data_IF_238705263995
#
_entry.id   IF_238705263995
#
_cell.length_a   1.000
_cell.length_b   1.000
_cell.length_c   1.000
_cell.angle_alpha   90.00
_cell.angle_beta   90.00
_cell.angle_gamma   90.00
#
_symmetry.space_group_name_H-M   'P 1'
#
loop_
_entity.id
_entity.type
_entity.pdbx_description
1 polymer ?
#
# COMPACT_ATOMS: atom_id res chain seq x y z
N UNK A 1 5.13 -8.03 -4.80
CA UNK A 1 4.53 -9.18 -5.50
C UNK A 1 5.06 -10.78 -4.75
N UNK A 2 5.73 -10.73 -4.43
CA UNK A 2 6.11 -11.94 -3.53
C UNK A 2 4.45 -12.99 -2.65
N UNK A 3 4.32 -12.18 -1.36
CA UNK A 3 3.03 -12.21 -1.42
C UNK A 3 2.09 -12.41 -2.32
N UNK A 4 1.20 -11.95 -3.13
CA UNK A 4 0.58 -12.20 -4.20
C UNK A 4 0.91 -14.07 -4.81
N UNK A 5 2.16 -14.16 -5.36
CA UNK A 5 2.25 -15.06 -6.26
C UNK A 5 2.07 -16.28 -5.13
N UNK A 6 3.08 -16.45 -4.22
CA UNK A 6 2.98 -17.57 -3.06
C UNK A 6 1.62 -17.49 -2.48
N UNK A 7 0.69 -16.69 -2.09
CA UNK A 7 -0.81 -16.76 -2.30
C UNK A 7 -1.45 -17.52 -2.96
N UNK A 8 -1.51 -17.05 -4.26
CA UNK A 8 -1.95 -17.77 -5.39
C UNK A 8 -1.50 -19.10 -5.53
N UNK A 9 -0.44 -19.48 -5.12
CA UNK A 9 0.15 -21.14 -5.18
C UNK A 9 -0.16 -22.19 -3.83
N UNK A 10 -0.95 -21.10 -2.90
CA UNK A 10 -1.33 -21.81 -1.93
C UNK A 10 -2.40 -22.34 -2.21
N UNK A 11 -3.51 -22.09 -3.16
CA UNK A 11 -4.55 -22.56 -3.41
C UNK A 11 -4.18 -22.74 -4.80
N UNK A 12 -3.66 -23.69 -5.58
CA UNK A 12 -3.80 -23.65 -6.94
C UNK A 12 -4.90 -24.43 -7.88
N UNK A 13 -5.92 -25.02 -6.94
CA UNK A 13 -7.04 -25.79 -7.08
C UNK A 13 -8.07 -24.59 -8.30
N UNK A 14 -8.18 -23.27 -7.42
CA UNK A 14 -8.57 -22.10 -7.60
C UNK A 14 -8.84 -22.08 -9.69
N UNK A 15 -7.64 -22.41 -9.76
CA UNK A 15 -7.23 -22.34 -11.47
C UNK A 15 -7.50 -23.81 -12.66
N UNK A 16 -7.89 -24.67 -11.75
CA UNK A 16 -8.67 -25.97 -11.85
C UNK A 16 -10.22 -25.15 -13.05
N UNK A 17 -10.51 -23.87 -12.48
CA UNK A 17 -11.73 -23.32 -12.99
C UNK A 17 -12.01 -23.43 -14.52
N UNK A 18 -12.70 -24.05 -15.57
CA UNK A 18 -13.47 -23.57 -16.78
C UNK A 18 -14.11 -23.02 -17.45
N UNK A 19 -14.00 -21.88 -18.33
CA UNK A 19 -12.90 -21.89 -19.09
C UNK A 19 -11.69 -21.13 -18.32
N UNK A 20 -10.43 -20.90 -18.92
CA UNK A 20 -9.50 -20.06 -18.27
C UNK A 20 -8.64 -19.87 -17.49
N UNK A 21 -8.67 -21.20 -16.37
CA UNK A 21 -7.66 -21.09 -15.80
C UNK A 21 -6.37 -22.02 -16.24
N UNK A 22 -5.07 -21.27 -15.82
CA UNK A 22 -4.15 -21.96 -15.87
C UNK A 22 -3.17 -22.26 -14.56
N UNK A 23 -3.84 -23.37 -14.09
CA UNK A 23 -2.81 -23.99 -12.90
C UNK A 23 -1.46 -24.00 -12.80
N UNK A 24 -1.11 -24.69 -13.77
CA UNK A 24 0.50 -25.57 -14.07
C UNK A 24 1.29 -24.45 -14.50
N UNK A 25 1.05 -23.08 -15.25
CA UNK A 25 1.82 -22.16 -15.60
C UNK A 25 1.58 -21.24 -14.43
N UNK A 26 0.83 -21.16 -13.06
CA UNK A 26 0.82 -20.37 -12.10
C UNK A 26 2.00 -21.28 -11.12
N UNK A 27 2.00 -22.72 -11.43
CA UNK A 27 3.15 -23.18 -10.01
C UNK A 27 4.94 -22.94 -10.80
N UNK A 28 4.80 -23.09 -12.39
CA UNK A 28 6.00 -22.93 -13.06
C UNK A 28 6.38 -21.59 -12.83
N UNK A 29 5.12 -20.17 -12.59
CA UNK A 29 5.62 -18.63 -12.56
C UNK A 29 6.66 -18.94 -10.86
N UNK A 30 5.85 -19.69 -9.86
CA UNK A 30 5.94 -19.43 -8.52
C UNK A 30 7.14 -20.09 -8.58
N UNK A 31 7.64 -21.38 -9.35
CA UNK A 31 8.95 -21.98 -9.09
C UNK A 31 10.01 -21.02 -9.64
N UNK A 32 9.98 -20.76 -10.68
CA UNK A 32 10.50 -19.41 -11.17
C UNK A 32 11.37 -18.33 -10.32
N UNK A 33 9.98 -17.55 -9.98
CA UNK A 33 10.23 -16.61 -9.08
C UNK A 33 10.68 -16.94 -7.84
N UNK A 34 10.57 -17.75 -7.38
CA UNK A 34 10.84 -18.35 -5.28
C UNK A 34 12.67 -18.88 -6.08
N UNK A 35 13.09 -19.55 -7.19
CA UNK A 35 14.49 -20.26 -7.82
C UNK A 35 15.51 -18.62 -7.51
N UNK A 36 14.97 -18.07 -8.78
CA UNK A 36 15.58 -17.05 -9.29
C UNK A 36 15.77 -15.83 -8.52
N UNK A 37 15.18 -15.36 -7.54
CA UNK A 37 14.83 -14.06 -6.37
C UNK A 37 14.20 -13.01 -7.71
N UNK A 38 13.41 -13.39 -8.12
CA UNK A 38 12.67 -12.24 -9.05
C UNK A 38 12.07 -11.25 -8.40
N UNK A 39 12.59 -9.85 -8.74
CA UNK A 39 12.46 -8.75 -8.31
C UNK A 39 11.06 -8.41 -9.70
N UNK A 40 9.84 -8.52 -8.72
CA UNK A 40 8.50 -8.13 -9.72
C UNK A 40 7.41 -7.28 -8.97
N UNK A 41 7.08 -6.20 -9.95
CA UNK A 41 5.81 -5.20 -9.21
C UNK A 41 4.27 -5.86 -10.14
N UNK A 42 3.36 -5.25 -9.48
CA UNK A 42 2.38 -5.61 -10.33
C UNK A 42 1.19 -3.95 -11.00
N UNK A 43 0.39 -4.65 -11.77
CA UNK A 43 -0.25 -3.75 -12.19
C UNK A 43 -1.84 -4.07 -12.88
N UNK A 44 -2.50 -3.95 -11.50
CA UNK A 44 -3.66 -4.32 -11.50
C UNK A 44 -5.13 -3.76 -11.62
N UNK A 45 -4.90 -1.95 -12.02
CA UNK A 45 -5.88 -1.15 -12.13
C UNK A 45 -5.87 -0.90 -13.08
N UNK A 46 -7.01 -0.74 -13.82
CA UNK A 46 -7.12 -0.19 -15.12
C UNK A 46 -6.92 1.35 -15.02
N UNK A 47 -6.68 1.83 -16.50
CA UNK A 47 -7.11 3.60 -16.11
C UNK A 47 -8.40 3.99 -15.78
N UNK A 48 -8.92 5.16 -15.28
CA UNK A 48 -9.60 5.86 -14.93
C UNK A 48 -11.09 5.77 -15.83
N UNK A 49 -11.83 5.63 -16.20
CA UNK A 49 -12.67 5.78 -17.38
C UNK A 49 -12.86 5.39 -18.18
N UNK A 50 -11.83 4.06 -18.22
CA UNK A 50 -12.05 2.99 -19.34
C UNK A 50 -13.17 1.97 -19.34
N UNK A 51 -13.88 2.09 -18.53
CA UNK A 51 -15.15 1.19 -18.82
C UNK A 51 -16.50 1.32 -19.07
N UNK A 52 -16.35 2.42 -19.74
CA UNK A 52 -17.35 3.13 -20.38
C UNK A 52 -17.62 2.33 -21.97
N UNK A 53 -17.90 1.17 -21.92
CA UNK A 53 -17.58 0.14 -23.13
C UNK A 53 -18.66 0.90 -24.26
N UNK A 54 -20.03 1.48 -24.01
CA UNK A 54 -20.48 2.00 -24.84
C UNK A 54 -19.80 3.32 -25.23
N UNK A 55 -19.36 4.16 -24.83
CA UNK A 55 -18.67 5.44 -25.37
C UNK A 55 -17.48 5.20 -26.34
N UNK A 56 -16.40 4.17 -25.92
CA UNK A 56 -15.50 4.03 -26.85
C UNK A 56 -15.37 3.49 -27.57
N UNK A 57 -17.09 2.04 -27.99
CA UNK A 57 -17.29 2.03 -29.32
C UNK A 57 -18.34 3.03 -30.29
N UNK A 58 -19.00 3.69 -29.32
CA UNK A 58 -20.09 4.61 -30.04
C UNK A 58 -19.05 5.84 -30.41
N UNK A 59 -17.96 6.26 -30.07
CA UNK A 59 -17.00 7.25 -30.41
C UNK A 59 -16.12 7.15 -31.14
N UNK A 60 -15.85 5.66 -31.60
CA UNK A 60 -15.09 4.70 -32.48
C UNK A 60 -13.71 4.94 -32.48
N UNK A 61 -13.51 5.37 -31.03
CA UNK A 61 -11.88 5.02 -30.11
C UNK A 61 -11.56 4.27 -29.28
N UNK A 62 -10.41 3.85 -29.63
CA UNK A 62 -9.67 2.93 -28.72
C UNK A 62 -10.02 2.74 -27.33
N UNK A 63 -10.52 1.38 -26.55
CA UNK A 63 -10.57 1.25 -25.20
C UNK A 63 -9.31 1.03 -24.74
N UNK A 64 -8.85 2.17 -23.59
CA UNK A 64 -7.75 2.05 -23.12
C UNK A 64 -7.56 1.14 -22.17
N UNK A 65 -8.16 0.28 -21.64
CA UNK A 65 -8.07 -0.82 -20.84
C UNK A 65 -7.27 -1.87 -21.42
N UNK A 66 -6.30 -2.50 -20.99
CA UNK A 66 -5.64 -3.61 -21.09
C UNK A 66 -6.67 -5.11 -21.50
N UNK A 67 -6.39 -5.32 -22.69
CA UNK A 67 -7.07 -6.55 -23.45
C UNK A 67 -6.26 -6.99 -24.00
N UNK A 68 -6.77 -8.21 -24.47
CA UNK A 68 -6.44 -9.18 -25.30
C UNK A 68 -6.98 -8.71 -26.90
N UNK A 69 -6.39 -8.80 -27.73
CA UNK A 69 -6.96 -7.98 -29.44
C UNK A 69 -6.55 -9.60 -30.33
N UNK A 70 -5.89 -10.42 -29.78
CA UNK A 70 -5.31 -11.68 -30.85
C UNK A 70 -4.98 -12.51 -30.06
N UNK A 71 -4.89 -13.77 -30.79
CA UNK A 71 -4.73 -15.19 -30.23
C UNK A 71 -4.26 -16.10 -31.30
N UNK A 72 -3.20 -16.77 -30.82
CA UNK A 72 -2.27 -17.76 -32.02
C UNK A 72 -2.04 -18.60 -31.18
N UNK A 73 -1.33 -19.76 -32.16
CA UNK A 73 -0.69 -20.88 -31.31
C UNK A 73 0.09 -20.89 -30.33
N UNK A 74 1.12 -19.57 -30.21
CA UNK A 74 2.16 -18.93 -29.74
C UNK A 74 1.53 -18.55 -28.26
N UNK A 75 0.67 -17.66 -28.08
CA UNK A 75 -0.03 -16.88 -27.05
C UNK A 75 -1.07 -16.13 -27.65
N UNK A 76 -1.04 -14.74 -26.78
CA UNK A 76 -2.10 -13.88 -27.03
C UNK A 76 -1.23 -12.09 -27.29
N UNK A 77 -1.90 -11.67 -27.74
CA UNK A 77 -1.94 -9.83 -27.98
C UNK A 77 -2.53 -8.91 -27.54
N UNK A 78 -1.80 -8.58 -26.54
CA UNK A 78 -2.21 -7.65 -25.57
C UNK A 78 -2.20 -6.18 -26.17
N UNK A 79 -2.86 -5.30 -25.99
CA UNK A 79 -3.20 -4.22 -26.71
C UNK A 79 -4.00 -3.07 -25.30
N UNK A 80 -3.42 -1.56 -24.80
CA UNK A 80 -3.58 -1.00 -23.98
C UNK A 80 -2.84 -0.16 -22.93
N UNK A 81 -3.48 -0.47 -21.55
CA UNK A 81 -3.04 0.08 -20.71
C UNK A 81 -3.59 -0.09 -19.24
N UNK A 82 -2.28 -0.25 -18.43
CA UNK A 82 -2.50 -0.70 -16.90
C UNK A 82 -2.02 0.48 -16.46
N UNK A 83 -2.24 1.08 -15.08
CA UNK A 83 -1.76 2.37 -14.25
C UNK A 83 -0.88 1.26 -13.27
N UNK A 84 0.30 2.43 -12.70
CA UNK A 84 0.34 2.68 -11.34
C UNK A 84 1.30 1.02 -11.21
N UNK A 85 2.52 1.11 -11.83
CA UNK A 85 3.17 0.00 -11.64
C UNK A 85 4.30 0.50 -10.84
N UNK A 86 4.35 0.69 -9.59
CA UNK A 86 5.01 1.10 -8.65
C UNK A 86 5.92 0.42 -8.88
N UNK A 87 7.93 0.77 -9.11
CA UNK A 87 9.26 0.33 -9.16
C UNK A 87 9.13 -0.45 -10.34
N UNK A 88 8.55 -0.55 -11.33
CA UNK A 88 7.88 -0.97 -12.70
C UNK A 88 9.59 -0.68 -13.62
N UNK A 89 9.93 0.42 -13.00
CA UNK A 89 11.51 1.28 -14.06
C UNK A 89 12.48 0.36 -13.58
N UNK A 90 12.64 -0.59 -12.45
CA UNK A 90 13.87 -1.55 -11.96
C UNK A 90 13.34 -2.92 -11.89
N UNK A 91 12.20 -3.31 -12.01
CA UNK A 91 11.71 -4.52 -11.96
C UNK A 91 12.02 -5.26 -13.04
N UNK A 92 12.20 -7.32 -12.78
CA UNK A 92 12.43 -7.82 -13.96
C UNK A 92 10.80 -7.77 -14.80
N UNK A 93 9.90 -8.24 -13.66
CA UNK A 93 8.76 -8.88 -13.93
C UNK A 93 7.65 -8.07 -13.52
N UNK A 94 6.65 -8.19 -14.10
CA UNK A 94 5.32 -7.54 -13.55
C UNK A 94 4.37 -8.67 -13.80
N UNK A 95 3.54 -8.61 -12.96
CA UNK A 95 1.99 -9.42 -12.63
C UNK A 95 1.03 -8.43 -13.02
N UNK A 96 0.51 -8.38 -14.82
CA UNK A 96 -0.50 -8.04 -15.29
C UNK A 96 -1.77 -8.66 -14.74
N UNK A 97 -2.72 -8.26 -13.98
CA UNK A 97 -4.16 -8.63 -13.28
C UNK A 97 -5.82 -7.82 -13.03
N UNK A 98 -6.35 -8.07 -12.27
CA UNK A 98 -7.10 -7.74 -12.43
C UNK A 98 -8.04 -7.47 -10.87
N UNK A 99 -7.40 -6.34 -10.18
CA UNK A 99 -7.92 -6.52 -8.77
C UNK A 99 -10.01 -5.77 -8.05
N UNK A 100 -10.00 -5.16 -9.33
CA UNK A 100 -11.75 -4.38 -9.25
C UNK A 100 -12.38 -5.65 -10.32
N UNK A 101 -13.66 -5.77 -10.19
CA UNK A 101 -14.68 -6.44 -10.83
C UNK A 101 -14.90 -6.41 -12.60
N UNK A 102 -14.56 -7.09 -12.71
CA UNK A 102 -15.03 -7.41 -14.36
C UNK A 102 -16.26 -7.61 -14.63
N UNK A 103 -17.40 -7.26 -15.68
CA UNK A 103 -18.48 -7.76 -15.70
C UNK A 103 -18.28 -8.91 -17.02
N UNK A 104 -19.29 -9.70 -16.63
CA UNK A 104 -19.35 -11.27 -17.36
C UNK A 104 -18.84 -11.06 -19.19
N UNK A 105 -19.62 -9.69 -19.63
CA UNK A 105 -19.12 -9.89 -21.19
C UNK A 105 -17.74 -9.28 -21.60
N UNK A 106 -16.65 -9.05 -20.52
CA UNK A 106 -15.30 -8.70 -20.37
C UNK A 106 -14.17 -9.22 -20.83
N UNK A 107 -14.70 -10.41 -21.33
CA UNK A 107 -13.93 -11.51 -20.99
C UNK A 107 -12.16 -10.57 -21.81
N UNK A 108 -12.49 -10.45 -22.95
CA UNK A 108 -11.14 -9.78 -23.47
C UNK A 108 -10.07 -9.00 -22.55
N UNK A 109 -10.80 -8.44 -21.10
CA UNK A 109 -9.92 -7.40 -20.56
C UNK A 109 -9.84 -8.56 -19.47
N UNK A 110 -10.51 -9.58 -19.26
CA UNK A 110 -10.21 -10.73 -18.11
C UNK A 110 -8.66 -11.63 -18.28
N UNK A 111 -7.71 -11.00 -18.25
CA UNK A 111 -6.09 -11.20 -18.46
C UNK A 111 -5.24 -11.18 -17.38
N UNK A 112 -4.63 -12.79 -16.82
CA UNK A 112 -3.67 -12.22 -15.84
C UNK A 112 -2.85 -13.06 -16.07
N UNK A 113 -1.46 -12.13 -15.98
CA UNK A 113 -0.37 -12.79 -16.32
C UNK A 113 1.05 -12.13 -15.83
N UNK A 114 2.15 -12.70 -15.47
CA UNK A 114 3.18 -12.27 -15.15
C UNK A 114 4.74 -12.15 -16.28
N UNK A 115 4.47 -11.25 -16.97
CA UNK A 115 5.36 -11.41 -17.56
C UNK A 115 6.75 -10.60 -17.78
N UNK A 116 8.03 -10.77 -18.40
CA UNK A 116 9.14 -9.71 -18.36
C UNK A 116 8.83 -8.18 -18.54
N UNK A 117 9.59 -7.06 -17.82
CA UNK A 117 9.14 -5.75 -18.47
C UNK A 117 9.93 -5.16 -19.83
N UNK A 118 10.73 -5.92 -20.44
CA UNK A 118 11.42 -6.03 -21.90
C UNK A 118 11.15 -6.67 -22.86
N UNK A 119 9.83 -6.88 -22.78
CA UNK A 119 8.74 -7.11 -24.22
C UNK A 119 8.71 -6.61 -25.28
N UNK A 120 8.78 -6.98 -26.46
CA UNK A 120 8.74 -5.93 -27.43
C UNK A 120 7.02 -5.47 -27.07
N UNK A 121 6.94 -4.19 -27.82
CA UNK A 121 5.65 -3.73 -27.82
C UNK A 121 5.39 -3.01 -26.14
N UNK A 122 5.86 -3.58 -25.31
CA UNK A 122 5.45 -3.25 -23.93
C UNK A 122 6.59 -1.81 -23.46
N UNK A 123 6.15 -0.80 -23.48
CA UNK A 123 6.90 0.02 -22.69
C UNK A 123 6.30 1.06 -21.15
N UNK A 124 7.02 1.32 -20.70
CA UNK A 124 6.96 2.18 -19.25
C UNK A 124 7.20 3.48 -19.30
N UNK A 125 5.67 4.41 -18.61
CA UNK A 125 5.69 5.62 -19.21
C UNK A 125 5.41 6.02 -17.79
N UNK A 126 6.84 6.78 -16.71
CA UNK A 126 7.00 6.77 -15.53
C UNK A 126 6.46 8.71 -15.93
N UNK A 127 6.25 8.75 -14.31
CA UNK A 127 6.24 10.24 -13.81
C UNK A 127 7.46 10.89 -13.73
N UNK A 128 7.53 11.91 -14.20
CA UNK A 128 8.66 12.44 -13.04
C UNK A 128 9.10 12.23 -11.99
N UNK A 129 10.47 11.90 -12.40
CA UNK A 129 11.48 11.08 -10.98
C UNK A 129 11.96 12.42 -10.16
N UNK A 130 11.82 11.89 -8.81
CA UNK A 130 11.91 13.05 -7.71
C UNK A 130 13.64 13.09 -7.19
N UNK A 131 14.04 12.09 -7.39
CA UNK A 131 15.65 11.83 -7.59
C UNK A 131 16.11 12.76 -8.81
N UNK A 132 16.16 13.77 -9.01
CA UNK A 132 16.23 14.66 -10.42
C UNK A 132 18.27 15.09 -9.86
N UNK A 133 19.11 15.05 -11.61
CA UNK A 133 20.31 14.97 -11.35
C UNK A 133 20.61 16.23 -10.22
N UNK A 134 20.15 17.28 -9.78
CA UNK A 134 20.55 18.08 -8.85
C UNK A 134 20.21 18.31 -7.60
N UNK A 135 19.46 17.37 -7.19
CA UNK A 135 18.83 16.71 -6.05
C UNK A 135 20.07 15.75 -5.33
N UNK A 136 20.78 16.50 -4.61
CA UNK A 136 21.87 15.98 -3.65
C UNK A 136 21.48 15.07 -2.20
N UNK A 137 22.20 14.30 -2.00
CA UNK A 137 21.52 13.48 -1.10
C UNK A 137 22.02 14.10 0.88
N UNK A 138 22.21 14.96 0.81
CA UNK A 138 22.30 15.61 2.20
C UNK A 138 20.94 16.60 2.23
N UNK A 139 20.54 17.30 1.38
CA UNK A 139 19.04 17.84 1.39
C UNK A 139 18.10 16.80 0.72
N UNK A 140 18.30 16.43 0.53
CA UNK A 140 17.03 15.00 0.20
C UNK A 140 17.49 13.64 0.38
N UNK A 141 17.66 13.23 1.14
CA UNK A 141 18.21 11.74 2.01
C UNK A 141 17.45 10.83 1.29
N UNK A 142 16.05 11.00 1.81
CA UNK A 142 14.86 10.25 1.57
C UNK A 142 14.33 9.96 -0.14
N UNK A 143 14.58 10.75 -0.53
CA UNK A 143 14.27 11.17 -2.29
C UNK A 143 15.09 10.63 -2.97
N UNK A 144 16.56 10.98 -2.41
CA UNK A 144 17.40 10.24 -3.47
C UNK A 144 17.34 8.73 -3.27
N UNK A 145 16.87 7.94 -2.43
CA UNK A 145 17.49 6.85 -2.17
C UNK A 145 16.21 5.61 -2.40
N UNK A 146 14.98 6.09 -2.30
CA UNK A 146 13.64 5.78 -2.01
C UNK A 146 12.76 6.49 -2.81
N UNK A 147 12.80 6.65 -3.94
CA UNK A 147 12.32 7.24 -5.12
C UNK A 147 11.82 6.04 -5.61
N UNK A 148 10.52 5.63 -5.13
CA UNK A 148 9.90 4.39 -6.36
C UNK A 148 9.42 5.09 -7.67
N UNK A 149 9.56 4.99 -9.25
CA UNK A 149 9.22 5.22 -9.90
C UNK A 149 8.00 4.68 -9.98
N UNK A 150 6.63 5.59 -10.27
CA UNK A 150 5.19 4.79 -10.56
C UNK A 150 4.45 4.71 -12.29
N UNK A 151 5.24 3.69 -12.78
CA UNK A 151 4.85 3.95 -14.34
C UNK A 151 3.40 3.09 -14.65
N UNK A 152 3.41 3.82 -15.77
CA UNK A 152 1.98 3.47 -16.40
C UNK A 152 2.85 2.02 -17.27
N UNK A 153 2.15 1.25 -17.86
CA UNK A 153 2.37 0.19 -19.01
C UNK A 153 1.71 0.56 -19.98
N UNK A 154 2.08 0.43 -21.22
CA UNK A 154 1.59 0.22 -22.38
C UNK A 154 1.65 -0.75 -23.34
N UNK A 155 0.45 -0.83 -23.59
CA UNK A 155 0.75 -2.54 -24.63
C UNK A 155 0.43 -2.13 -25.51
N UNK A 156 1.63 -2.24 -27.02
CA UNK A 156 1.30 -1.77 -28.27
C UNK A 156 1.61 -3.51 -28.82
N UNK A 157 0.50 -4.28 -29.35
CA UNK A 157 0.99 -5.30 -29.93
C UNK A 157 1.89 -6.60 -29.10
N UNK A 158 1.92 -6.46 -27.71
CA UNK A 158 2.37 -7.41 -27.14
C UNK A 158 2.44 -8.65 -27.18
N UNK A 159 2.94 -9.56 -27.88
CA UNK A 159 3.02 -11.09 -28.01
C UNK A 159 3.37 -11.49 -26.18
N UNK A 160 2.13 -12.58 -25.46
CA UNK A 160 2.45 -13.03 -24.27
C UNK A 160 2.73 -14.12 -24.77
N UNK A 161 3.35 -15.14 -24.43
CA UNK A 161 3.28 -16.58 -24.37
C UNK A 161 2.32 -17.11 -23.50
N UNK A 162 1.51 -18.31 -24.03
CA UNK A 162 0.74 -19.36 -23.43
C UNK A 162 1.35 -19.48 -21.81
N UNK A 163 2.69 -20.07 -21.78
CA UNK A 163 2.97 -20.30 -20.38
C UNK A 163 3.31 -19.80 -19.36
N UNK A 164 2.98 -17.52 -20.00
CA UNK A 164 2.61 -16.86 -18.29
C UNK A 164 1.27 -16.30 -18.68
N UNK A 165 0.89 -17.01 -18.82
CA UNK A 165 -1.31 -16.95 -18.56
C UNK A 165 -1.21 -17.30 -17.36
N UNK A 166 -2.21 -16.99 -16.53
CA UNK A 166 -2.50 -17.31 -15.05
C UNK A 166 -4.31 -17.55 -15.36
N UNK A 167 -4.94 -16.66 -15.89
CA UNK A 167 -6.34 -16.42 -16.11
C UNK A 167 -6.57 -15.48 -17.61
N UNK A 168 -7.23 -16.41 -18.11
CA UNK A 168 -7.98 -15.51 -19.94
C UNK A 168 -9.26 -15.53 -20.07
N UNK A 169 -9.86 -15.06 -20.56
CA UNK A 169 -11.23 -15.12 -20.88
C UNK A 169 -12.11 -15.02 -19.83
N UNK A 170 -11.78 -15.25 -18.81
CA UNK A 170 -12.42 -15.71 -16.80
C UNK A 170 -12.57 -14.40 -16.60
N UNK A 171 -13.57 -13.83 -16.69
CA UNK A 171 -13.89 -12.56 -16.19
C UNK A 171 -14.20 -12.59 -14.59
N UNK A 172 -14.98 -13.40 -13.80
CA UNK A 172 -15.17 -13.74 -12.22
C UNK A 172 -13.87 -14.24 -12.06
N UNK A 173 -13.19 -15.22 -12.53
CA UNK A 173 -12.18 -15.43 -12.23
C UNK A 173 -10.86 -14.68 -11.67
N UNK A 174 -10.52 -14.01 -12.72
CA UNK A 174 -9.40 -12.86 -12.75
C UNK A 174 -9.37 -12.04 -11.56
N UNK A 175 -10.73 -11.72 -10.81
CA UNK A 175 -10.66 -10.71 -9.76
C UNK A 175 -11.05 -12.09 -8.49
N UNK A 176 -11.57 -12.98 -8.75
CA UNK A 176 -11.72 -14.23 -7.57
C UNK A 176 -10.20 -14.44 -7.21
N UNK A 177 -9.28 -14.66 -7.94
CA UNK A 177 -7.96 -15.41 -7.42
C UNK A 177 -7.24 -14.69 -6.26
N UNK A 178 -7.74 -12.81 -6.38
CA UNK A 178 -7.01 -12.63 -5.26
C UNK A 178 -8.05 -13.03 -3.50
N UNK A 179 -9.24 -13.18 -3.60
CA UNK A 179 -10.17 -13.63 -2.68
C UNK A 179 -10.31 -14.81 -2.17
N UNK A 180 -10.56 -15.97 -3.15
CA UNK A 180 -10.35 -17.46 -3.02
C UNK A 180 -9.50 -17.98 -2.73
N UNK A 181 -7.69 -17.36 -3.31
CA UNK A 181 -6.56 -17.75 -2.70
C UNK A 181 -6.80 -16.82 -1.49
N UNK A 182 -5.14 -17.24 -0.51
CA UNK A 182 -4.38 -16.33 0.46
C UNK A 182 -3.73 -14.98 -0.29
N UNK A 183 -3.59 -14.74 -1.45
CA UNK A 183 -2.79 -13.61 -2.58
C UNK A 183 -3.17 -12.68 -1.50
N UNK A 184 -3.98 -12.05 -1.96
CA UNK A 184 -4.36 -10.89 -1.14
C UNK A 184 -4.27 -10.61 0.57
N UNK A 185 -4.33 -11.82 1.35
CA UNK A 185 -4.02 -11.65 2.26
C UNK A 185 -2.61 -11.74 2.72
N UNK A 186 -1.77 -12.22 2.13
CA UNK A 186 0.30 -12.60 2.26
C UNK A 186 0.35 -11.41 1.50
N UNK A 187 -0.18 -10.74 0.72
CA UNK A 187 0.55 -9.22 0.21
C UNK A 187 -0.04 -8.68 0.64
N UNK A 188 -0.84 -8.34 1.58
CA UNK A 188 -1.18 -7.29 2.56
C UNK A 188 -0.59 -7.32 3.90
N UNK A 189 -0.06 -8.81 4.41
CA UNK A 189 0.75 -8.72 5.74
C UNK A 189 1.79 -7.94 5.82
N UNK A 190 1.97 -7.99 4.78
CA UNK A 190 3.69 -7.46 4.17
C UNK A 190 3.36 -5.45 3.98
N UNK A 191 2.77 -5.46 3.66
CA UNK A 191 2.34 -3.94 3.90
C UNK A 191 2.14 -3.40 5.23
N UNK A 192 1.10 -4.06 5.78
CA UNK A 192 1.37 -3.76 7.68
C UNK A 192 2.68 -3.44 8.14
N UNK A 193 3.67 -4.69 8.00
CA UNK A 193 4.85 -4.59 8.44
C UNK A 193 5.59 -3.91 8.04
N UNK A 194 5.81 -2.95 6.44
CA UNK A 194 6.48 -1.73 6.14
C UNK A 194 5.69 -0.50 6.55
N UNK A 195 4.33 -0.84 6.76
CA UNK A 195 3.86 0.49 7.43
C UNK A 195 4.44 0.81 8.70
N UNK A 196 4.51 -0.51 9.79
CA UNK A 196 4.56 -0.07 10.94
C UNK A 196 6.44 -0.17 11.51
N UNK A 197 7.19 -0.27 10.26
CA UNK A 197 8.33 0.25 10.20
C UNK A 197 8.79 1.46 9.84
N UNK A 198 8.13 2.32 9.15
CA UNK A 198 7.61 3.45 8.71
C UNK A 198 7.54 4.48 10.06
N UNK A 199 6.22 4.20 10.59
CA UNK A 199 5.91 4.70 11.66
C UNK A 199 6.90 4.80 12.52
N UNK A 200 8.03 3.46 13.18
CA UNK A 200 8.72 3.50 14.10
C UNK A 200 9.87 4.93 13.93
N UNK A 201 10.09 4.78 12.18
CA UNK A 201 10.70 5.39 11.79
C UNK A 201 10.35 7.15 11.58
N UNK A 202 8.87 7.33 11.91
CA UNK A 202 8.27 8.77 12.38
C UNK A 202 7.94 8.96 13.03
N UNK A 203 7.86 8.05 14.45
CA UNK A 203 7.41 8.31 16.05
C UNK A 203 8.88 8.78 16.33
N UNK A 204 10.53 7.93 16.06
CA UNK A 204 11.35 7.92 16.25
C UNK A 204 11.75 9.73 16.03
N UNK A 205 11.86 10.24 14.89
CA UNK A 205 11.55 11.52 14.15
C UNK A 205 10.81 12.51 14.68
N UNK A 206 9.92 12.66 15.65
CA UNK A 206 9.17 13.11 15.73
C UNK A 206 9.63 13.76 17.39
N UNK A 207 9.78 12.70 17.99
CA UNK A 207 10.90 12.73 19.48
C UNK A 207 11.85 13.30 19.55
N UNK A 208 12.65 12.87 18.30
CA UNK A 208 14.32 13.55 18.21
C UNK A 208 14.04 14.93 17.40
N UNK A 209 12.86 15.45 16.70
CA UNK A 209 12.19 17.06 16.91
C UNK A 209 12.47 18.18 18.09
N UNK A 210 12.02 17.21 19.25
CA UNK A 210 11.33 17.94 20.09
C UNK A 210 12.95 18.23 21.15
N UNK A 211 13.32 17.49 20.98
CA UNK A 211 14.60 16.97 21.61
C UNK A 211 15.72 18.22 21.09
N UNK A 212 15.57 18.80 19.79
CA UNK A 212 16.37 19.83 18.92
C UNK A 212 16.08 20.94 19.27
N UNK A 213 14.48 20.96 19.13
CA UNK A 213 13.66 22.77 19.49
C UNK A 213 13.70 22.87 20.86
N UNK A 214 13.93 21.63 21.94
CA UNK A 214 14.15 22.40 23.67
C UNK A 214 12.63 21.65 24.02
N UNK A 215 11.39 21.68 22.86
CA UNK A 215 10.42 21.38 23.29
C UNK A 215 9.51 20.22 24.02
N UNK A 216 11.06 19.31 24.36
CA UNK A 216 10.36 18.03 24.41
C UNK A 216 9.64 17.92 25.78
N UNK A 217 9.94 18.29 27.24
CA UNK A 217 9.56 18.47 28.31
C UNK A 217 8.26 19.75 28.32
N UNK A 218 7.45 20.31 27.56
CA UNK A 218 6.49 20.79 27.48
C UNK A 218 5.23 19.72 27.46
N UNK A 219 4.49 19.70 28.72
CA UNK A 219 3.57 18.88 28.93
C UNK A 219 2.67 19.06 27.24
N UNK A 220 1.93 19.44 26.72
CA UNK A 220 1.10 19.41 25.87
C UNK A 220 2.52 18.93 24.49
N UNK A 221 3.67 18.96 24.08
CA UNK A 221 4.20 18.31 23.48
C UNK A 221 4.80 17.01 24.13
N UNK A 222 4.92 16.62 25.27
CA UNK A 222 5.22 14.85 26.17
C UNK A 222 3.72 14.10 25.72
N UNK A 223 2.45 15.10 25.90
CA UNK A 223 1.15 14.08 24.83
C UNK A 223 1.33 14.06 23.81
N UNK A 224 1.66 14.91 22.92
CA UNK A 224 1.56 14.25 21.69
C UNK A 224 2.64 13.47 21.26
N UNK A 225 3.53 13.57 21.89
CA UNK A 225 4.55 12.25 21.60
C UNK A 225 4.06 11.29 22.51
N UNK A 226 3.39 11.09 23.52
CA UNK A 226 2.87 9.75 23.84
C UNK A 226 1.54 9.41 23.29
N UNK A 227 1.05 10.20 22.81
CA UNK A 227 -0.23 9.62 21.53
C UNK A 227 0.47 8.34 20.60
N UNK A 228 1.76 9.59 19.93
CA UNK A 228 2.46 8.88 18.96
C UNK A 228 2.97 7.26 18.96
N UNK A 229 3.36 7.25 20.07
CA UNK A 229 3.73 6.08 20.85
C UNK A 229 2.72 5.05 21.06
N UNK A 230 1.79 5.60 21.85
CA UNK A 230 0.99 4.71 22.01
C UNK A 230 0.40 3.87 20.57
N UNK A 231 -0.20 4.99 19.59
CA UNK A 231 -0.35 4.59 18.35
C UNK A 231 0.42 3.87 17.53
N UNK A 232 1.91 4.03 17.75
CA UNK A 232 2.81 3.15 16.96
C UNK A 232 2.59 1.62 17.84
N UNK A 233 2.70 1.53 18.97
CA UNK A 233 2.81 -0.04 19.77
C UNK A 233 1.03 -0.66 19.61
N UNK A 234 0.46 0.31 19.61
CA UNK A 234 -1.09 -0.40 19.20
C UNK A 234 -1.00 -1.00 17.80
N UNK A 235 -0.44 -0.28 16.64
CA UNK A 235 -0.41 -0.70 15.26
C UNK A 235 0.05 -2.23 15.13
N UNK A 236 1.42 -2.10 16.07
CA UNK A 236 2.29 -3.62 16.24
C UNK A 236 1.75 -4.36 16.83
N UNK A 237 1.09 -4.21 17.59
CA UNK A 237 -0.08 -5.60 18.39
C UNK A 237 -1.35 -5.85 17.03
N UNK A 238 -1.41 -5.24 16.36
CA UNK A 238 -2.38 -5.57 15.11
C UNK A 238 -1.84 -6.43 14.40
N UNK A 239 -0.35 -6.35 14.38
CA UNK A 239 0.32 -7.30 13.79
C UNK A 239 0.86 -8.18 14.51
N UNK A 240 0.86 -8.60 15.35
CA UNK A 240 1.20 -9.77 16.07
C UNK A 240 -0.04 -10.51 16.10
N UNK A 241 -1.43 -9.66 16.29
CA UNK A 241 -2.71 -10.55 16.31
C UNK A 241 -2.73 -11.06 14.88
N UNK A 242 -2.29 -10.54 13.89
CA UNK A 242 -2.09 -11.50 12.61
C UNK A 242 -1.37 -12.64 12.70
N UNK A 243 -0.33 -12.61 13.51
CA UNK A 243 0.54 -13.80 13.77
C UNK A 243 -0.44 -14.69 14.80
N UNK A 244 -0.61 -14.25 16.16
CA UNK A 244 -0.92 -15.27 16.75
C UNK A 244 -2.59 -15.59 17.04
N UNK A 245 -2.91 -15.63 16.18
CA UNK A 245 -4.49 -15.86 15.51
C UNK A 245 -4.48 -16.06 14.10
N UNK A 246 -3.36 -16.58 13.61
CA UNK A 246 -3.65 -17.80 12.18
C UNK A 246 -4.77 -18.28 11.73
N UNK A 247 -5.14 -18.56 10.88
CA UNK A 247 -5.98 -19.08 10.28
C UNK A 247 -5.49 -20.55 9.64
N UNK A 248 -5.61 -21.59 9.94
CA UNK A 248 -5.58 -22.52 8.89
C UNK A 248 -6.52 -23.03 7.75
N UNK A 249 -5.46 -23.24 6.32
CA UNK A 249 -5.49 -23.67 5.15
C UNK A 249 -6.12 -25.13 4.88
N UNK A 250 -7.40 -25.64 4.49
CA UNK A 250 -7.68 -27.02 3.97
C UNK A 250 -6.76 -27.71 3.66
N UNK A 251 -5.15 -27.25 3.24
CA UNK A 251 -4.18 -28.29 2.94
C UNK A 251 -2.72 -28.31 3.84
N UNK A 252 -3.19 -27.80 4.44
CA UNK A 252 -2.06 -27.72 5.81
C UNK A 252 -1.15 -26.38 5.94
N UNK A 253 -1.62 -25.30 4.87
CA UNK A 253 -0.93 -24.31 5.44
C UNK A 253 -1.25 -23.18 6.22
N UNK A 254 -0.70 -22.19 6.48
CA UNK A 254 -1.48 -20.99 7.87
C UNK A 254 -1.65 -20.20 7.18
N UNK A 255 -2.20 -19.45 7.42
CA UNK A 255 -2.17 -17.41 6.93
C UNK A 255 -2.70 -16.70 8.11
N UNK A 256 -2.16 -15.59 7.59
CA UNK A 256 -2.10 -14.55 8.59
C UNK A 256 -3.72 -14.77 9.29
N UNK A 257 -4.45 -13.88 10.83
CA UNK A 257 -5.52 -13.67 10.41
C UNK A 257 -6.26 -12.49 10.14
N UNK A 258 -7.14 -12.55 8.91
CA UNK A 258 -7.93 -11.60 8.47
C UNK A 258 -8.62 -10.90 8.95
N UNK A 259 -9.25 -11.01 10.00
CA UNK A 259 -9.86 -9.14 10.73
C UNK A 259 -8.66 -8.77 11.71
N UNK A 260 -7.10 -8.74 11.87
CA UNK A 260 -6.07 -8.51 12.74
C UNK A 260 -5.85 -7.58 11.04
N UNK A 261 -5.49 -8.29 10.16
CA UNK A 261 -5.14 -8.17 8.92
C UNK A 261 -5.96 -6.41 8.69
N UNK A 262 -7.22 -6.29 8.21
CA UNK A 262 -8.22 -6.01 7.59
C UNK A 262 -7.93 -4.29 8.78
N UNK A 263 -8.05 -4.72 10.25
CA UNK A 263 -7.92 -3.59 10.90
C UNK A 263 -6.93 -2.96 10.55
N UNK A 264 -5.70 -3.68 10.53
CA UNK A 264 -4.63 -2.52 10.26
C UNK A 264 -4.48 -2.11 9.20
N UNK A 265 -5.03 -2.50 7.90
CA UNK A 265 -4.93 -1.87 6.58
C UNK A 265 -6.15 -0.36 6.79
N UNK A 266 -6.84 -1.03 7.60
CA UNK A 266 -8.42 0.12 7.64
C UNK A 266 -7.20 1.31 8.09
N UNK A 267 -6.80 1.06 9.53
CA UNK A 267 -6.26 2.22 10.43
C UNK A 267 -4.79 2.88 9.95
N UNK A 268 -4.22 2.41 9.12
CA UNK A 268 -3.08 3.07 8.62
C UNK A 268 -3.51 4.14 7.31
N UNK A 269 -4.65 3.61 6.64
CA UNK A 269 -5.43 4.69 5.35
C UNK A 269 -5.91 5.66 6.42
N UNK A 270 -6.83 5.29 7.71
CA UNK A 270 -7.29 6.84 8.01
C UNK A 270 -6.46 7.41 8.92
N UNK A 271 -5.24 6.38 9.63
CA UNK A 271 -4.20 7.70 10.13
C UNK A 271 -3.17 8.21 9.68
N UNK A 272 -2.64 7.84 8.85
CA UNK A 272 -1.21 8.27 8.08
C UNK A 272 -1.04 9.80 7.93
N UNK A 273 -1.97 10.72 7.32
CA UNK A 273 -2.58 11.96 7.28
C UNK A 273 -1.75 12.68 8.53
N UNK A 274 -3.22 12.14 9.11
CA UNK A 274 -3.14 12.66 11.05
C UNK A 274 -1.54 12.22 11.31
N UNK A 275 -1.06 11.48 10.94
CA UNK A 275 0.58 10.87 11.51
C UNK A 275 1.55 12.00 10.87
N UNK A 276 1.41 11.99 9.89
CA UNK A 276 2.66 13.33 9.13
C UNK A 276 1.82 14.93 9.55
N UNK A 277 0.71 15.42 9.38
CA UNK A 277 0.35 16.57 9.69
C UNK A 277 1.16 16.57 11.65
N UNK A 278 0.57 15.42 12.49
CA UNK A 278 1.43 15.85 14.00
C UNK A 278 3.08 16.20 13.81
N UNK A 279 3.79 15.52 12.83
CA UNK A 279 4.88 15.26 12.89
C UNK A 279 5.25 16.66 12.35
N UNK A 280 4.49 17.30 11.27
CA UNK A 280 4.86 18.84 10.58
C UNK A 280 4.55 19.61 11.74
N UNK A 281 3.42 19.24 12.34
CA UNK A 281 3.13 20.23 13.98
C UNK A 281 4.36 20.64 14.40
N UNK A 282 5.13 19.79 15.06
CA UNK A 282 6.11 19.11 16.02
C UNK A 282 7.57 20.24 15.39
N UNK A 283 7.58 20.06 13.99
CA UNK A 283 8.61 20.73 13.40
C UNK A 283 8.54 22.11 13.29
N UNK A 284 7.33 22.45 12.83
CA UNK A 284 6.96 23.67 13.02
C UNK A 284 7.92 24.51 11.60
N UNK A 285 8.22 25.54 11.39
CA UNK A 285 9.07 26.47 10.81
C UNK A 285 10.52 26.14 10.18
N UNK A 286 11.41 25.26 11.08
CA UNK A 286 12.27 24.81 11.74
C UNK A 286 13.32 24.16 10.11
N UNK A 287 12.58 23.89 9.42
CA UNK A 287 13.49 23.85 7.81
C UNK A 287 13.32 24.54 7.14
N UNK A 288 12.80 25.65 7.05
CA UNK A 288 12.72 27.24 6.38
C UNK A 288 13.73 27.75 7.28
N UNK A 289 14.55 27.46 8.09
CA UNK A 289 15.25 28.61 8.58
C UNK A 289 16.76 28.05 7.88
N UNK A 290 16.75 27.65 7.22
CA UNK A 290 17.78 26.57 6.82
C UNK A 290 18.30 27.36 5.17
N UNK A 291 19.81 27.59 4.50
CA UNK A 291 20.19 27.87 3.33
C UNK A 291 19.23 26.75 2.48
N UNK A 292 19.34 27.30 1.12
CA UNK A 292 18.92 26.49 -0.09
C UNK A 292 19.61 25.22 0.35
N UNK A 293 20.77 24.70 0.24
CA UNK A 293 21.58 23.91 0.05
C UNK A 293 22.81 23.81 1.09
N UNK A 294 23.59 22.92 1.18
CA UNK A 294 24.77 22.79 2.49
C UNK A 294 25.94 23.16 1.71
N UNK A 295 25.70 23.45 0.23
CA UNK A 295 27.06 24.37 -0.45
C UNK A 295 27.31 25.56 0.29
N UNK A 296 26.56 26.07 1.27
CA UNK A 296 27.08 27.19 2.23
C UNK A 296 28.35 26.95 2.57
N UNK A 297 28.44 25.00 2.92
CA UNK A 297 29.92 25.38 3.56
C UNK A 297 31.10 25.43 2.14
N UNK A 298 30.65 25.46 1.17
CA UNK A 298 31.82 25.25 0.47
C UNK A 298 33.00 26.52 0.22
N UNK A 299 31.73 27.81 0.64
CA UNK A 299 32.79 29.38 0.83
C UNK A 299 32.95 29.52 2.02
N UNK A 300 34.08 30.14 2.04
CA UNK A 300 34.79 29.92 3.58
C UNK A 300 33.93 30.98 4.47
N UNK A 301 33.68 32.38 3.75
CA UNK A 301 32.72 33.30 4.93
C UNK A 301 31.31 32.67 5.23
N UNK A 302 30.62 32.44 3.97
CA UNK A 302 29.47 31.25 4.53
C UNK A 302 29.05 30.66 4.91
N UNK A 303 30.66 29.69 5.38
CA UNK A 303 30.60 28.59 6.31
C UNK A 303 30.66 29.27 7.53
N UNK A 304 31.93 29.93 7.77
CA UNK A 304 31.97 31.08 9.21
C UNK A 304 30.57 31.60 9.82
N UNK A 305 29.84 32.26 8.93
CA UNK A 305 28.70 32.58 9.61
C UNK A 305 27.63 31.28 9.21
N UNK A 306 27.27 30.58 9.10
CA UNK A 306 26.53 29.22 8.90
C UNK A 306 26.98 28.62 10.27
N UNK A 307 28.07 28.42 10.73
CA UNK A 307 28.44 28.01 12.07
C UNK A 307 27.92 28.83 12.61
N UNK A 308 28.19 30.44 12.91
CA UNK A 308 28.26 30.78 14.18
C UNK A 308 26.48 31.09 14.16
N UNK A 309 25.86 31.48 13.21
CA UNK A 309 24.49 31.77 13.44
C UNK A 309 22.95 30.38 13.54
N UNK A 310 23.73 29.13 12.88
CA UNK A 310 22.91 28.19 12.96
C UNK A 310 23.27 26.71 14.01
N UNK A 311 24.40 27.44 15.27
CA UNK A 311 24.72 26.38 15.97
C UNK A 311 23.73 26.83 16.82
N UNK A 312 23.01 25.71 17.76
CA UNK A 312 22.28 25.93 19.08
C UNK A 312 23.11 25.29 20.34
N UNK A 313 23.14 25.44 21.32
CA UNK A 313 23.29 24.44 22.26
C UNK A 313 23.99 23.50 21.97
N UNK A 314 23.76 22.30 22.21
CA UNK A 314 24.47 21.21 21.73
C UNK A 314 24.82 20.27 20.52
N UNK A 315 24.62 21.16 19.53
CA UNK A 315 24.68 21.09 18.01
C UNK A 315 24.99 22.02 16.96
N UNK A 316 25.85 21.51 16.48
CA UNK A 316 26.54 22.42 15.86
C UNK A 316 25.21 22.63 14.13
N UNK A 317 25.32 23.97 13.35
CA UNK A 317 25.16 23.96 12.24
C UNK A 317 24.44 23.64 11.22
N UNK A 318 25.48 22.47 10.80
CA UNK A 318 25.86 21.01 9.91
C UNK A 318 24.94 19.90 10.20
N UNK A 319 25.08 20.03 11.67
CA UNK A 319 24.52 18.42 11.83
C UNK A 319 22.55 18.90 12.57
N UNK A 320 22.03 20.26 12.83
CA UNK A 320 20.80 20.24 12.88
C UNK A 320 20.13 20.28 11.50
N UNK A 321 21.16 21.24 10.30
CA UNK A 321 20.64 20.97 8.81
C UNK A 321 20.30 20.02 8.21
N UNK A 322 21.51 18.50 8.52
CA UNK A 322 20.96 17.55 8.14
C UNK A 322 19.76 17.18 8.69
N UNK A 323 19.25 16.96 9.90
CA UNK A 323 18.32 17.09 10.72
C UNK A 323 17.36 17.14 10.29
N UNK A 324 17.03 18.45 9.62
CA UNK A 324 15.76 19.25 9.24
C UNK A 324 15.54 19.21 7.91
N UNK A 325 16.51 18.90 7.04
CA UNK A 325 16.91 18.53 5.61
C UNK A 325 15.83 16.98 6.18
N UNK A 326 16.33 15.69 6.47
CA UNK A 326 16.00 14.35 6.63
C UNK A 326 13.92 14.45 6.97
N UNK A 327 14.05 15.56 8.18
CA UNK A 327 12.55 15.49 9.18
C UNK A 327 11.65 16.26 7.27
N UNK A 328 11.93 17.14 6.87
CA UNK A 328 11.34 17.65 6.33
C UNK A 328 11.39 16.93 4.41
N UNK A 329 12.27 16.17 4.11
CA UNK A 329 11.72 14.99 3.33
C UNK A 329 11.34 13.81 3.68
N UNK A 330 10.72 13.86 4.92
CA UNK A 330 9.83 12.87 5.33
C UNK A 330 8.07 13.27 5.25
N UNK A 331 8.14 14.83 5.27
CA UNK A 331 6.72 15.23 5.90
C UNK A 331 6.42 16.57 4.79
N UNK A 332 6.70 17.16 3.89
CA UNK A 332 7.16 17.97 3.32
C UNK A 332 7.66 18.58 1.99
N UNK A 333 8.21 17.37 1.34
CA UNK A 333 8.77 17.17 -0.40
C UNK A 333 7.62 16.71 -1.30
N UNK A 334 7.94 16.86 -2.18
CA UNK A 334 7.48 15.81 -3.07
C UNK A 334 7.47 14.40 -3.23
N UNK A 335 8.78 14.15 -2.90
CA UNK A 335 8.81 12.42 -2.14
C UNK A 335 7.45 12.17 -1.11
N UNK A 336 7.58 13.05 -0.06
CA UNK A 336 6.70 13.10 1.35
C UNK A 336 4.92 13.31 0.46
N UNK A 337 4.87 13.92 -0.16
CA UNK A 337 3.67 14.12 -0.57
C UNK A 337 3.43 12.75 -1.62
N UNK A 338 3.68 12.36 -2.75
CA UNK A 338 3.62 11.43 -3.39
C UNK A 338 3.53 10.55 -2.16
N UNK A 339 4.55 9.87 -1.06
CA UNK A 339 4.59 9.20 0.11
C UNK A 339 3.25 9.16 0.39
N UNK A 340 2.48 10.11 0.58
CA UNK A 340 0.98 10.59 1.40
C UNK A 340 0.00 10.16 0.90
N UNK A 341 0.17 10.12 -0.42
CA UNK A 341 -1.06 9.36 -1.63
C UNK A 341 -1.05 7.95 -1.75
N UNK A 342 0.50 7.85 -1.27
CA UNK A 342 0.30 6.25 -1.60
C UNK A 342 0.26 5.80 -0.65
N UNK A 343 -0.23 5.91 0.85
CA UNK A 343 -0.22 5.31 1.79
C UNK A 343 -1.90 5.50 2.12
N UNK A 344 -2.60 6.40 1.39
CA UNK A 344 -3.97 7.21 1.34
C UNK A 344 -5.08 5.70 0.53
N UNK A 345 -4.36 5.87 -0.64
CA UNK A 345 -4.83 5.31 -1.94
C UNK A 345 -4.31 3.34 -2.35
N UNK A 346 -3.24 2.95 -1.53
CA UNK A 346 -2.37 1.91 -2.55
C UNK A 346 -3.39 0.20 -2.40
N UNK A 347 -3.90 0.53 -1.04
CA UNK A 347 -4.95 -0.87 -1.33
C UNK A 347 -6.11 -1.00 -1.96
N UNK A 348 -6.75 0.65 -2.23
CA UNK A 348 -7.23 0.82 -3.13
C UNK A 348 -8.44 2.06 -2.34
N UNK A 349 -9.99 2.30 -2.65
CA UNK A 349 -11.04 3.38 -2.30
C UNK A 349 -11.32 2.93 -0.96
N UNK A 350 -11.33 3.70 -0.49
CA UNK A 350 -11.91 3.83 0.94
C UNK A 350 -13.06 2.93 1.60
N UNK A 351 -14.16 3.13 0.67
CA UNK A 351 -15.11 1.80 0.94
C UNK A 351 -14.99 0.75 0.76
N UNK A 352 -14.34 0.39 0.19
CA UNK A 352 -13.91 -1.68 -0.18
C UNK A 352 -13.14 -1.61 0.54
N UNK A 353 -11.54 -0.91 1.87
CA UNK A 353 -10.72 -1.37 2.69
C UNK A 353 -12.00 -1.48 3.64
N UNK A 354 -12.74 -0.54 4.41
CA UNK A 354 -14.08 -0.36 5.18
C UNK A 354 -14.71 -1.89 5.51
N UNK A 355 -15.41 -2.30 3.87
CA UNK A 355 -16.60 -3.65 3.82
C UNK A 355 -15.42 -4.54 3.84
N UNK A 356 -13.62 -4.86 4.14
CA UNK A 356 -13.23 -5.81 4.53
C UNK A 356 -13.33 -6.27 6.33
N UNK A 357 -13.79 -4.96 6.78
CA UNK A 357 -13.69 -5.06 8.13
C UNK A 357 -14.96 -5.28 8.21
N UNK A 358 -16.41 -5.15 7.90
CA UNK A 358 -17.69 -5.48 7.86
C UNK A 358 -18.18 -7.12 7.71
N UNK A 359 -16.96 -7.47 6.62
CA UNK A 359 -17.06 -8.89 5.66
C UNK A 359 -16.79 -10.00 7.25
N UNK A 360 -15.35 -9.17 7.21
CA UNK A 360 -14.51 -9.79 8.51
C UNK A 360 -14.64 -10.16 10.07
N UNK A 361 -15.84 -9.26 10.59
CA UNK A 361 -16.36 -9.36 12.00
C UNK A 361 -17.20 -10.46 12.01
N UNK A 362 -16.88 -11.07 13.26
CA UNK A 362 -17.91 -12.32 13.59
C UNK A 362 -19.35 -11.18 14.16
N UNK A 363 -20.25 -10.74 13.34
CA UNK A 363 -21.69 -9.95 13.91
C UNK A 363 -22.38 -10.91 14.57
N UNK A 364 -22.84 -12.23 14.06
CA UNK A 364 -23.26 -12.96 15.03
C UNK A 364 -23.20 -13.54 16.48
N UNK A 365 -21.28 -13.03 16.78
CA UNK A 365 -20.79 -13.59 18.32
C UNK A 365 -21.20 -12.29 18.70
N UNK A 366 -21.03 -11.02 18.14
CA UNK A 366 -21.19 -9.48 18.47
C UNK A 366 -22.72 -9.70 18.59
N UNK A 367 -23.54 -9.83 18.43
CA UNK A 367 -25.17 -10.22 18.05
C UNK A 367 -25.37 -10.78 19.70
N UNK A 368 -24.66 -11.95 19.40
CA UNK A 368 -25.11 -12.71 20.90
C UNK A 368 -25.20 -11.91 22.35
N UNK A 369 -23.67 -11.66 22.10
CA UNK A 369 -23.05 -10.31 23.43
C UNK A 369 -24.30 -9.65 24.03
N UNK A 370 -24.73 -9.29 23.07
CA UNK A 370 -25.86 -8.22 23.04
C UNK A 370 -26.93 -8.38 23.11
N UNK A 371 -27.68 -9.53 22.62
CA UNK A 371 -29.07 -10.36 23.09
C UNK A 371 -28.79 -11.02 24.04
N UNK A 372 -27.48 -11.58 24.37
CA UNK A 372 -27.88 -12.12 26.01
C UNK A 372 -27.82 -11.52 27.27
N UNK A 373 -27.89 -9.96 26.86
CA UNK A 373 -27.99 -9.01 27.69
C UNK A 373 -29.40 -8.47 27.50
N UNK A 374 -30.31 -8.16 26.56
CA UNK A 374 -31.22 -8.09 26.28
C UNK A 374 -31.92 -9.00 27.32
N UNK A 375 -31.80 -11.03 27.02
CA UNK A 375 -32.45 -11.37 27.63
C UNK A 375 -32.69 -11.90 29.30
N UNK A 376 -31.85 -11.03 29.94
CA UNK A 376 -31.84 -10.80 31.22
C UNK A 376 -33.19 -9.98 31.88
N UNK A 377 -33.26 -9.02 31.02
CA UNK A 377 -34.56 -8.04 31.41
C UNK A 377 -35.92 -8.04 30.51
N UNK A 378 -36.95 -7.87 31.02
CA UNK A 378 -38.30 -7.47 30.16
C UNK A 378 -39.21 -6.54 30.79
N UNK A 379 -40.07 -5.87 30.33
CA UNK A 379 -41.02 -5.04 31.36
C UNK A 379 -41.29 -5.81 33.09
N UNK A 380 -40.92 -4.99 33.23
CA UNK A 380 -41.02 -4.74 34.75
C UNK A 380 -42.31 -5.49 35.21
N UNK A 381 -42.20 -6.37 36.55
CA UNK A 381 -43.68 -6.76 36.93
C UNK A 381 -44.13 -5.51 37.81
N UNK A 382 -45.43 -5.50 37.77
CA UNK A 382 -46.21 -4.73 38.59
C UNK A 382 -46.09 -4.81 40.08
N UNK A 383 -45.14 -5.77 40.80
CA UNK A 383 -44.46 -6.04 41.85
C UNK A 383 -42.74 -5.14 41.80
N UNK A 384 -42.47 -4.93 40.99
CA UNK A 384 -41.17 -4.27 40.98
C UNK A 384 -41.23 -2.67 40.48
N UNK A 385 -42.27 -2.77 40.07
CA UNK A 385 -43.03 -1.08 40.10
C UNK A 385 -43.39 -0.41 42.02
N UNK A 386 -44.39 -1.59 42.38
CA UNK A 386 -44.61 -1.02 43.79
C UNK A 386 -43.34 -1.05 44.71
N UNK A 387 -42.22 -1.72 44.44
CA UNK A 387 -41.16 -1.90 45.69
C UNK A 387 -40.28 -0.45 45.25
N UNK A 388 -40.32 0.66 44.24
CA UNK A 388 -39.53 1.47 43.89
C UNK A 388 -40.70 2.86 44.57
N UNK A 389 -42.25 2.49 44.93
CA UNK A 389 -42.53 3.83 46.02
C UNK A 389 -42.92 3.94 47.29
N UNK A 390 -41.81 3.26 47.88
CA UNK A 390 -41.56 3.10 49.38
C UNK A 390 -40.33 3.14 49.90
N UNK A 391 -40.00 4.43 50.24
CA UNK A 391 -38.81 5.17 51.11
C UNK A 391 -38.50 6.81 50.47
#
# INVERSE_FOLDING_TARGET
LAGNISGLAMKPEVFDSEPGGFRENLLQIYEHMRRDDIFATYAVVPPPGARNKEYYQSAGVAQPACRVTGEDDKGVILNGMKFLATGAAYAHEVLVGNIMPLEPDQKKESITCVIPLNLEGLTLWSRPPLNRMDTNPFDNPLTTKFDESDCMLTFNDVHVPWEKIIVHDNAPLSRNIYTQTPSHVMANHQCNVRFHSKMRFLVGLASLITKVTGARDIPAVRETLAKLAAMEAGYGAMIDGQLYRYHEVDNGYVLFNRRALYAALHWAMENHSHLMDTVRELLGGGPFQFPASIDVMKDPYLKEMFENYWSTGDYGAKERMKFFKLAWDLVGSDHASRATSYEKFYVGPAHAVRNYNFVNAPWEELHGIAEGLMDTYDIPSDEMLLNDGGT
#
